data_IF_924180473609
#
_entry.id   IF_924180473609
#
_cell.length_a   1.000
_cell.length_b   1.000
_cell.length_c   1.000
_cell.angle_alpha   90.00
_cell.angle_beta   90.00
_cell.angle_gamma   90.00
#
_symmetry.space_group_name_H-M   'P 1'
#
loop_
_entity.id
_entity.type
_entity.pdbx_description
1 polymer ?
#
# COMPACT_ATOMS: atom_id res chain seq x y z
N UNK A 1 -15.24 1.87 9.08
CA UNK A 1 -14.72 2.01 7.70
C UNK A 1 -13.82 2.55 7.59
N UNK A 2 -12.46 1.98 6.98
CA UNK A 2 -11.11 2.55 6.72
C UNK A 2 -11.61 3.58 5.84
N UNK A 3 -11.69 4.90 6.20
CA UNK A 3 -11.88 6.15 5.63
C UNK A 3 -10.10 6.57 4.92
N UNK A 4 -9.78 6.94 3.58
CA UNK A 4 -8.29 7.14 3.43
C UNK A 4 -8.22 8.60 4.30
N UNK A 5 -6.94 8.25 5.51
CA UNK A 5 -6.45 9.39 5.94
C UNK A 5 -5.07 9.43 5.74
N UNK A 6 -4.91 10.73 4.70
CA UNK A 6 -3.61 10.98 4.10
C UNK A 6 -2.83 11.21 5.43
N UNK A 7 -2.58 12.28 5.86
CA UNK A 7 -1.86 12.40 6.89
C UNK A 7 -1.47 11.63 7.89
N UNK A 8 -2.35 10.65 8.14
CA UNK A 8 -2.18 9.43 8.74
C UNK A 8 -1.35 8.43 7.90
N UNK A 9 -1.74 8.14 6.81
CA UNK A 9 -0.75 7.09 5.75
C UNK A 9 0.91 8.08 5.39
N UNK A 10 0.94 9.39 5.67
CA UNK A 10 1.77 9.68 5.48
C UNK A 10 2.67 9.73 6.88
N UNK A 11 2.61 9.61 7.92
CA UNK A 11 3.04 9.14 9.45
C UNK A 11 3.19 7.85 9.45
N UNK A 12 2.58 6.66 9.07
CA UNK A 12 2.68 5.28 8.77
C UNK A 12 3.55 4.97 7.79
N UNK A 13 4.04 6.02 6.39
CA UNK A 13 5.37 5.43 5.43
C UNK A 13 6.02 5.98 6.14
N UNK A 14 6.24 6.92 7.14
CA UNK A 14 7.37 7.56 7.41
C UNK A 14 8.10 6.45 8.91
N UNK A 15 7.27 5.93 9.67
CA UNK A 15 7.76 5.10 10.63
C UNK A 15 8.14 3.66 9.64
N UNK A 16 7.22 3.62 8.51
CA UNK A 16 7.60 2.52 8.29
C UNK A 16 9.21 2.33 7.09
N UNK A 17 9.49 3.51 6.53
CA UNK A 17 11.10 3.83 6.09
C UNK A 17 11.85 4.17 7.16
N UNK A 18 11.69 4.60 8.30
CA UNK A 18 12.57 4.55 9.36
C UNK A 18 12.59 3.00 10.32
N UNK A 19 11.55 2.54 9.91
CA UNK A 19 11.70 1.02 10.13
C UNK A 19 12.38 -0.01 9.46
N UNK A 20 12.82 0.29 8.52
CA UNK A 20 13.14 -0.74 7.42
C UNK A 20 14.18 -0.51 6.76
N UNK A 21 14.41 1.28 6.87
CA UNK A 21 15.67 1.61 6.21
C UNK A 21 16.44 2.88 7.10
N UNK A 22 15.87 2.98 8.31
CA UNK A 22 16.81 3.93 9.23
C UNK A 22 16.45 5.52 8.32
N UNK A 23 17.50 6.40 8.19
CA UNK A 23 17.51 7.42 7.99
C UNK A 23 18.01 7.57 6.29
N UNK A 24 17.89 6.18 5.88
CA UNK A 24 18.15 5.99 4.09
C UNK A 24 17.16 7.44 2.96
N UNK A 25 17.84 7.97 2.41
CA UNK A 25 17.25 8.97 1.32
C UNK A 25 16.35 8.04 0.83
N UNK A 26 15.24 8.79 -0.08
CA UNK A 26 14.04 8.27 -0.48
C UNK A 26 15.02 8.05 -2.14
N UNK A 27 16.15 8.72 -2.65
CA UNK A 27 17.19 8.10 -4.13
C UNK A 27 18.01 6.73 -3.57
N UNK A 28 18.17 6.79 -2.07
CA UNK A 28 18.96 5.39 -2.00
C UNK A 28 17.93 4.17 -2.18
N UNK A 29 16.47 4.20 -1.78
CA UNK A 29 16.04 3.35 -1.62
C UNK A 29 15.64 2.96 -3.35
N UNK A 30 15.25 4.25 -3.62
CA UNK A 30 15.20 3.96 -5.19
C UNK A 30 15.63 3.28 -5.81
N UNK A 31 16.92 3.69 -5.77
CA UNK A 31 18.45 3.01 -6.48
C UNK A 31 18.73 1.31 -5.89
N UNK A 32 17.93 1.22 -4.47
CA UNK A 32 18.03 -0.40 -4.22
C UNK A 32 16.86 -1.25 -4.34
N UNK A 33 15.61 -0.62 -4.90
CA UNK A 33 14.84 -1.11 -5.71
C UNK A 33 14.62 -1.34 -7.05
N UNK A 34 15.64 -0.80 -8.01
CA UNK A 34 15.83 -0.90 -9.24
C UNK A 34 16.92 -1.99 -9.34
N UNK A 35 17.39 -2.51 -8.27
CA UNK A 35 18.58 -3.92 -7.75
C UNK A 35 17.42 -4.56 -7.41
N UNK A 36 16.10 -5.05 -7.90
CA UNK A 36 14.95 -5.92 -7.02
C UNK A 36 15.29 -6.19 -5.61
N UNK A 37 15.93 -5.05 -4.92
CA UNK A 37 15.66 -5.24 -3.07
C UNK A 37 13.97 -5.23 -3.04
N UNK A 38 13.61 -6.54 -2.66
CA UNK A 38 12.40 -7.01 -2.03
C UNK A 38 11.63 -5.76 -1.47
N UNK A 39 12.31 -5.44 0.05
CA UNK A 39 11.69 -4.67 0.86
C UNK A 39 11.70 -3.07 0.21
N UNK A 40 12.92 -2.43 -0.65
CA UNK A 40 12.23 -1.23 -1.27
C UNK A 40 11.36 -1.18 -2.08
N UNK A 41 11.40 -2.35 -3.20
CA UNK A 41 10.12 -2.27 -3.73
C UNK A 41 8.40 -2.02 -3.26
N UNK A 42 8.83 -2.86 -2.08
CA UNK A 42 7.77 -2.88 -1.34
C UNK A 42 7.18 -1.70 -0.98
N UNK A 43 8.03 -0.95 -0.25
CA UNK A 43 8.07 0.58 0.53
C UNK A 43 7.79 1.71 -0.74
N UNK A 44 8.38 1.58 -1.84
CA UNK A 44 8.38 2.36 -3.26
C UNK A 44 6.52 2.56 -3.28
N UNK A 45 5.94 1.06 -3.36
CA UNK A 45 4.62 0.76 -4.09
C UNK A 45 3.63 1.63 -2.84
N UNK A 46 3.96 1.47 -1.93
CA UNK A 46 3.58 2.18 -1.19
C UNK A 46 3.47 3.82 -1.01
N UNK A 47 4.78 4.15 -1.28
CA UNK A 47 5.14 5.38 -1.40
C UNK A 47 5.07 6.31 -2.27
N UNK A 48 4.63 5.99 -3.73
CA UNK A 48 3.76 6.68 -4.59
C UNK A 48 2.27 6.76 -3.90
N UNK A 49 1.53 6.34 -3.12
CA UNK A 49 0.78 6.37 -2.96
C UNK A 49 -0.05 7.71 -2.18
N UNK A 50 1.71 8.24 -1.43
CA UNK A 50 0.88 8.99 -0.60
C UNK A 50 0.41 10.40 -0.47
N UNK A 51 0.00 10.88 -2.05
CA UNK A 51 -0.84 11.85 -2.10
C UNK A 51 -0.64 12.01 -3.66
N UNK A 52 -1.46 12.65 -4.36
CA UNK A 52 -1.91 12.86 -6.05
C UNK A 52 -0.90 13.67 -6.48
N UNK A 53 -0.38 14.52 -5.69
CA UNK A 53 0.66 15.21 -6.17
C UNK A 53 2.56 14.25 -6.42
N UNK A 54 2.50 13.41 -5.33
CA UNK A 54 3.67 12.15 -5.35
C UNK A 54 3.44 11.10 -6.46
N UNK A 55 2.16 11.01 -6.42
CA UNK A 55 2.00 10.00 -7.23
C UNK A 55 2.19 10.44 -9.06
N UNK A 56 1.74 11.69 -9.45
CA UNK A 56 1.65 12.18 -11.12
C UNK A 56 3.02 12.56 -10.93
N UNK A 57 3.75 12.95 -10.00
CA UNK A 57 5.09 13.46 -10.56
C UNK A 57 6.25 12.06 -10.38
N UNK A 58 6.07 10.86 -9.51
CA UNK A 58 6.77 9.55 -9.64
C UNK A 58 6.39 8.88 -11.06
N UNK A 59 4.89 9.17 -11.38
CA UNK A 59 4.91 8.76 -12.60
C UNK A 59 5.08 8.98 -13.47
N UNK A 60 5.30 10.47 -13.68
CA UNK A 60 5.60 11.19 -15.32
C UNK A 60 7.15 10.80 -15.30
N UNK A 61 7.96 10.67 -14.71
CA UNK A 61 9.11 9.85 -14.30
C UNK A 61 9.56 8.51 -13.97
N UNK A 62 8.56 7.85 -14.40
CA UNK A 62 8.80 6.27 -14.08
C UNK A 62 9.81 5.36 -14.55
N UNK A 63 9.95 5.73 -15.90
CA UNK A 63 10.65 5.31 -16.97
C UNK A 63 12.19 5.91 -16.63
N UNK A 64 12.64 7.07 -16.33
CA UNK A 64 13.83 7.58 -16.14
C UNK A 64 13.87 6.76 -14.78
N UNK A 65 13.08 6.77 -13.88
CA UNK A 65 13.81 6.14 -12.79
C UNK A 65 13.95 4.92 -12.31
N UNK A 66 12.85 4.06 -13.79
CA UNK A 66 13.51 2.36 -13.85
C UNK A 66 12.12 1.61 -12.49
N UNK A 67 11.27 2.32 -12.44
CA UNK A 67 10.02 2.19 -11.31
C UNK A 67 9.14 1.90 -12.40
N UNK A 68 8.86 1.82 -13.41
CA UNK A 68 7.49 1.24 -13.81
C UNK A 68 7.01 0.05 -13.52
N UNK A 69 7.59 -1.08 -13.32
CA UNK A 69 7.03 -2.08 -12.84
C UNK A 69 6.23 -2.06 -11.33
N UNK A 70 6.87 -0.73 -10.71
CA UNK A 70 6.26 -0.78 -9.46
C UNK A 70 5.16 0.11 -9.99
N UNK A 71 4.66 0.83 -10.54
CA UNK A 71 3.15 1.55 -10.94
C UNK A 71 2.40 0.52 -11.26
N UNK A 72 3.25 -0.30 -12.19
CA UNK A 72 2.24 -1.46 -12.78
C UNK A 72 1.36 -2.91 -11.95
N UNK A 73 2.81 -2.89 -10.81
CA UNK A 73 2.23 -3.72 -9.46
C UNK A 73 1.42 -2.56 -8.47
N UNK A 74 1.99 -1.62 -8.17
CA UNK A 74 0.42 -1.01 -7.28
C UNK A 74 -0.66 -0.43 -7.59
N UNK A 75 -0.77 0.01 -9.26
CA UNK A 75 -2.20 -0.03 -9.75
C UNK A 75 -3.17 -1.02 -10.37
N UNK A 76 -2.36 -2.38 -10.66
CA UNK A 76 -2.91 -3.72 -10.96
C UNK A 76 -3.56 -4.11 -9.68
N UNK A 77 -2.77 -4.00 -8.55
CA UNK A 77 -3.28 -4.21 -7.35
C UNK A 77 -4.29 -3.42 -6.47
N UNK A 78 -4.73 -2.27 -6.74
CA UNK A 78 -5.49 -1.31 -6.22
C UNK A 78 -6.83 -1.63 -7.60
N UNK A 79 -6.39 -2.16 -8.78
CA UNK A 79 -7.74 -2.83 -9.46
C UNK A 79 -8.36 -3.81 -9.52
N UNK A 80 -7.04 -5.32 -8.76
CA UNK A 80 -7.44 -6.08 -8.22
C UNK A 80 -8.20 -6.37 -7.12
N UNK A 81 -9.28 -7.22 -7.47
CA UNK A 81 -10.77 -7.48 -6.51
C UNK A 81 -11.15 -6.05 -5.84
N UNK A 82 -11.07 -5.51 -6.59
CA UNK A 82 -11.55 -3.65 -5.82
C UNK A 82 -13.10 -3.11 -5.40
N UNK A 83 -13.44 -4.17 -5.78
CA UNK A 83 -15.24 -4.28 -5.56
C UNK A 83 -14.92 -4.93 -3.81
N UNK A 84 -14.15 -5.52 -3.33
CA UNK A 84 -13.97 -6.28 -2.06
C UNK A 84 -13.21 -5.13 -1.22
N UNK A 85 -13.01 -3.95 -1.61
CA UNK A 85 -12.29 -3.39 -0.80
C UNK A 85 -12.50 -1.89 -0.88
N UNK A 86 -13.33 -1.11 -0.01
CA UNK A 86 -13.66 0.39 0.16
C UNK A 86 -12.34 1.41 0.08
N UNK A 87 -11.66 1.08 0.47
CA UNK A 87 -10.41 1.58 1.02
C UNK A 87 -9.54 1.78 -0.71
N UNK A 88 -9.42 0.81 -1.45
CA UNK A 88 -8.74 0.85 -2.62
C UNK A 88 -9.61 1.45 -3.89
N UNK A 89 -11.18 1.76 -3.88
CA UNK A 89 -11.57 3.00 -4.65
C UNK A 89 -11.46 4.16 -4.26
N UNK A 90 -11.73 4.24 -2.52
CA UNK A 90 -10.99 5.59 -2.13
C UNK A 90 -9.00 6.07 -2.71
N UNK A 91 -8.47 5.33 -2.52
CA UNK A 91 -7.33 5.17 -2.99
C UNK A 91 -7.47 5.79 -4.58
N UNK A 92 -7.96 5.38 -5.46
CA UNK A 92 -7.74 5.34 -7.01
C UNK A 92 -8.43 7.24 -7.17
N UNK A 93 -9.59 6.86 -6.39
CA UNK A 93 -10.83 8.20 -6.71
C UNK A 93 -9.57 9.52 -6.30
N UNK A 94 -9.13 9.43 -4.86
CA UNK A 94 -7.93 10.78 -4.44
C UNK A 94 -7.37 11.12 -5.26
N UNK A 95 -6.67 9.91 -5.23
CA UNK A 95 -4.96 10.15 -6.59
C UNK A 95 -5.58 9.84 -7.88
N UNK A 96 -6.14 9.90 -8.16
CA UNK A 96 -6.98 10.04 -10.02
C UNK A 96 -6.47 9.05 -10.75
N UNK A 97 -6.41 7.94 -10.61
CA UNK A 97 -5.38 6.54 -10.87
C UNK A 97 -6.23 6.03 -11.74
N UNK A 98 -5.68 5.68 -13.14
CA UNK A 98 -6.87 4.87 -14.22
C UNK A 98 -6.23 3.63 -14.49
N UNK A 99 -6.67 2.99 -14.57
CA UNK A 99 -6.36 1.40 -15.18
C UNK A 99 -5.51 1.40 -16.35
N UNK A 100 -5.65 2.25 -17.19
CA UNK A 100 -4.64 2.50 -18.66
C UNK A 100 -3.78 3.13 -18.39
N UNK A 101 -3.40 3.41 -17.15
CA UNK A 101 -1.73 3.32 -16.40
C UNK A 101 -0.74 2.42 -16.59
N UNK A 102 -1.49 1.09 -16.89
CA UNK A 102 -1.02 -0.08 -16.59
C UNK A 102 -0.47 -0.42 -18.03
N UNK A 103 1.38 -0.57 -17.92
CA UNK A 103 1.80 -1.07 -18.90
C UNK A 103 2.20 -2.45 -19.15
N UNK A 104 1.95 -3.42 -18.24
CA UNK A 104 2.59 -4.43 -18.16
C UNK A 104 1.96 -5.65 -17.44
N UNK A 105 1.92 -6.57 -17.41
CA UNK A 105 0.76 -7.44 -16.38
C UNK A 105 1.99 -7.97 -15.39
N UNK A 106 0.98 -7.95 -14.30
CA UNK A 106 1.21 -8.11 -12.78
C UNK A 106 1.09 -9.64 -12.29
N UNK A 107 1.91 -10.81 -12.15
CA UNK A 107 1.64 -11.62 -11.39
C UNK A 107 0.93 -11.94 -10.13
N UNK A 108 0.45 -12.77 -10.15
CA UNK A 108 -0.78 -12.90 -8.95
C UNK A 108 -0.28 -13.30 -7.24
N UNK A 109 1.25 -12.88 -7.53
CA UNK A 109 2.03 -13.30 -5.85
C UNK A 109 2.45 -11.77 -5.88
N UNK A 110 2.66 -10.92 -6.82
CA UNK A 110 3.12 -9.56 -6.41
C UNK A 110 1.82 -8.75 -5.99
N UNK A 111 0.72 -8.97 -7.02
CA UNK A 111 -0.84 -8.72 -6.26
C UNK A 111 -1.16 -8.89 -4.74
N UNK A 112 -1.06 -9.97 -4.18
CA UNK A 112 -1.05 -10.36 -2.99
C UNK A 112 -0.41 -9.94 -1.87
N UNK A 113 1.05 -9.91 -2.35
CA UNK A 113 2.29 -8.79 -1.28
C UNK A 113 1.26 -7.11 -1.19
N UNK A 114 1.04 -6.69 -1.94
CA UNK A 114 0.84 -5.44 -2.12
C UNK A 114 -0.68 -5.25 -1.21
N UNK A 115 -1.34 -6.36 -1.45
CA UNK A 115 -2.66 -6.47 -0.36
C UNK A 115 -2.19 -7.31 1.32
N UNK A 116 -0.85 -7.82 1.96
CA UNK A 116 -0.64 -7.51 2.63
C UNK A 116 -0.17 -6.11 3.21
N UNK A 117 0.21 -5.48 2.33
CA UNK A 117 0.84 -4.19 2.72
C UNK A 117 -0.05 -3.24 3.03
N UNK A 118 -1.24 -2.85 2.48
CA UNK A 118 -2.40 -2.22 2.49
C UNK A 118 -3.26 -2.50 4.09
N UNK A 119 -2.88 -4.22 4.50
CA UNK A 119 -3.36 -4.89 5.38
C UNK A 119 -3.05 -4.55 6.87
N UNK A 120 -1.82 -3.95 6.54
CA UNK A 120 -0.73 -4.10 7.48
C UNK A 120 -0.74 -2.65 7.96
N UNK A 121 -1.01 -1.86 6.80
CA UNK A 121 -1.48 -0.18 7.51
C UNK A 121 -2.88 -0.44 8.06
N UNK A 122 -3.82 -0.54 7.22
CA UNK A 122 -5.32 -0.73 8.20
C UNK A 122 -5.05 -1.58 9.33
N UNK A 123 -3.89 -2.39 9.72
CA UNK A 123 -3.64 -2.97 11.18
C UNK A 123 -3.11 -1.18 12.08
N UNK A 124 -1.87 -0.92 11.52
CA UNK A 124 -1.51 0.25 11.96
C UNK A 124 -2.49 1.24 12.23
N UNK A 125 -3.58 1.64 11.56
CA UNK A 125 -4.63 2.96 11.66
C UNK A 125 -5.25 2.16 12.66
N UNK A 126 -6.05 1.12 12.95
CA UNK A 126 -6.71 0.59 13.84
C UNK A 126 -6.11 0.42 14.85
N UNK A 127 -4.72 0.40 15.73
CA UNK A 127 -3.48 0.48 16.33
C UNK A 127 -3.87 1.56 17.45
N UNK A 128 -3.51 2.59 16.41
CA UNK A 128 -3.25 4.32 16.82
C UNK A 128 -4.90 5.07 16.83
N UNK A 129 -5.67 4.29 15.95
CA UNK A 129 -6.92 5.46 16.66
C UNK A 129 -8.08 4.75 17.47
N UNK A 130 -7.39 3.95 18.21
CA UNK A 130 -7.81 3.43 19.22
C UNK A 130 -9.55 1.98 19.03
N UNK A 131 -9.20 1.41 18.01
CA UNK A 131 -10.21 0.93 17.20
C UNK A 131 -10.23 -0.70 17.57
N UNK A 132 -8.94 -1.12 18.33
CA UNK A 132 -7.96 -2.55 18.66
C UNK A 132 -9.03 -3.21 19.64
N UNK A 133 -10.23 -2.55 20.74
CA UNK A 133 -10.68 -3.24 21.82
C UNK A 133 -12.00 -4.08 21.16
N UNK A 134 -12.53 -3.19 20.07
CA UNK A 134 -13.69 -3.66 19.24
C UNK A 134 -12.68 -4.99 17.79
N UNK A 135 -11.53 -4.69 17.56
CA UNK A 135 -11.01 -5.98 16.75
C UNK A 135 -11.21 -7.24 17.56
N UNK A 136 -10.31 -6.84 18.17
CA UNK A 136 -9.83 -7.97 19.38
C UNK A 136 -11.34 -8.61 19.99
N UNK A 137 -12.64 -8.26 20.22
CA UNK A 137 -13.93 -8.70 20.60
C UNK A 137 -14.37 -9.31 19.20
N UNK A 138 -14.32 -8.87 18.21
CA UNK A 138 -14.94 -9.56 17.00
C UNK A 138 -14.19 -10.63 16.89
N UNK A 139 -12.65 -10.88 16.86
CA UNK A 139 -11.59 -11.87 16.75
C UNK A 139 -11.95 -12.95 17.71
N UNK A 140 -12.32 -12.57 18.65
CA UNK A 140 -12.60 -13.55 20.04
C UNK A 140 -14.01 -14.25 19.50
N UNK A 141 -14.99 -13.21 19.38
CA UNK A 141 -16.17 -13.86 18.81
C UNK A 141 -16.29 -14.73 17.56
N UNK A 142 -15.38 -14.27 16.66
CA UNK A 142 -15.77 -15.14 15.45
C UNK A 142 -14.94 -16.23 15.90
N UNK A 143 -13.87 -16.34 16.76
CA UNK A 143 -13.67 -18.17 17.13
C UNK A 143 -14.50 -19.04 17.75
N UNK A 144 -15.30 -17.83 18.20
CA UNK A 144 -16.49 -18.61 19.44
C UNK A 144 -17.29 -19.25 18.91
N UNK A 145 -17.72 -18.45 17.76
CA UNK A 145 -18.29 -19.46 16.35
C UNK A 145 -18.02 -20.42 15.57
N UNK A 146 -16.45 -20.77 15.34
CA UNK A 146 -16.35 -21.75 15.12
C UNK A 146 -15.90 -23.04 15.86
N UNK A 147 -16.32 -22.75 17.11
CA UNK A 147 -16.19 -23.99 18.14
C UNK A 147 -17.15 -24.83 18.13
N UNK A 148 -18.33 -24.52 17.40
CA UNK A 148 -19.67 -24.52 17.73
C UNK A 148 -20.39 -25.42 16.43
N UNK A 149 -19.96 -25.89 15.71
CA UNK A 149 -20.07 -26.81 14.80
C UNK A 149 -19.88 -28.30 15.07
#
# INVERSE_FOLDING_TARGET
MLKWDEDFFNQYMDDLQMHLFGGMSLAEIIDLAKRDHHRARRLLNLHILRNRVVFHDFYKRREELGIQSIFDQGISALFHEMERSPVKHEIVKVLGIEESMIESKVGKYELKEFQKDLLAYGMYWRKRKGDLANLRQKIQDERNFGELD
#
